data_IF_031745156646
#
_entry.id   IF_031745156646
#
_cell.length_a   1.000
_cell.length_b   1.000
_cell.length_c   1.000
_cell.angle_alpha   90.00
_cell.angle_beta   90.00
_cell.angle_gamma   90.00
#
_symmetry.space_group_name_H-M   'P 1'
#
loop_
_entity.id
_entity.type
_entity.pdbx_description
1 polymer ?
#
# COMPACT_ATOMS: atom_id res chain seq x y z
N UNK A 1 0.97 8.39 14.89
CA UNK A 1 -0.05 7.86 14.00
C UNK A 1 0.62 8.14 12.59
N UNK A 2 0.60 7.21 11.68
CA UNK A 2 1.63 7.26 10.47
C UNK A 2 0.69 6.85 8.98
N UNK A 3 0.50 7.99 8.10
CA UNK A 3 -0.19 7.56 6.78
C UNK A 3 0.67 8.17 5.58
N UNK A 4 0.46 7.54 4.86
CA UNK A 4 1.32 8.13 3.58
C UNK A 4 0.40 9.37 3.70
N UNK A 5 1.48 10.58 2.84
CA UNK A 5 0.81 11.60 2.04
C UNK A 5 0.81 11.16 0.61
N UNK A 6 -0.44 11.20 0.42
CA UNK A 6 -1.08 11.21 -1.00
C UNK A 6 -0.85 12.45 -2.31
N UNK A 7 0.06 13.23 -1.58
CA UNK A 7 0.38 14.37 -2.60
C UNK A 7 1.33 15.03 -2.43
N UNK A 8 2.63 14.18 -1.62
CA UNK A 8 4.14 13.93 -1.74
C UNK A 8 4.54 14.45 -3.36
N UNK A 9 5.54 14.87 -3.45
CA UNK A 9 6.62 15.23 -4.97
C UNK A 9 7.25 14.31 -5.05
N UNK A 10 7.79 13.47 -4.51
CA UNK A 10 8.69 12.04 -4.55
C UNK A 10 7.81 11.48 -3.57
N UNK A 11 7.60 10.51 -4.69
CA UNK A 11 6.34 9.17 -4.41
C UNK A 11 7.38 8.20 -3.56
N UNK A 12 8.14 7.31 -4.49
CA UNK A 12 9.31 6.65 -4.14
C UNK A 12 10.03 6.91 -2.54
N UNK A 13 10.24 8.43 -2.32
CA UNK A 13 10.39 8.36 -1.27
C UNK A 13 9.82 8.39 -0.02
N UNK A 14 8.66 8.75 -0.08
CA UNK A 14 7.48 8.66 0.68
C UNK A 14 7.71 7.01 1.10
N UNK A 15 7.26 5.81 -0.15
CA UNK A 15 7.04 4.73 0.17
C UNK A 15 8.31 4.35 1.16
N UNK A 16 9.08 4.59 0.70
CA UNK A 16 10.82 3.99 1.43
C UNK A 16 10.63 4.78 2.98
N UNK A 17 10.23 5.67 3.49
CA UNK A 17 10.17 6.19 4.07
C UNK A 17 9.03 5.13 4.90
N UNK A 18 8.22 5.10 4.80
CA UNK A 18 6.79 4.42 5.23
C UNK A 18 7.89 3.26 5.51
N UNK A 19 7.94 2.05 4.67
CA UNK A 19 8.56 0.84 4.79
C UNK A 19 9.79 1.42 6.32
N UNK A 20 10.31 2.49 6.12
CA UNK A 20 11.48 2.67 6.96
C UNK A 20 10.79 2.53 8.12
N UNK A 21 9.67 3.49 8.58
CA UNK A 21 9.17 3.53 9.86
C UNK A 21 8.77 2.38 10.01
N UNK A 22 8.54 1.52 9.12
CA UNK A 22 7.25 -0.23 9.73
C UNK A 22 8.54 -0.45 10.37
N UNK A 23 9.97 -0.69 9.64
CA UNK A 23 10.98 -1.28 10.31
C UNK A 23 11.09 -1.03 11.55
N UNK A 24 11.71 0.15 11.60
CA UNK A 24 12.20 0.84 12.99
C UNK A 24 11.21 0.65 14.15
N UNK A 25 10.14 0.25 13.81
CA UNK A 25 9.13 0.18 15.34
C UNK A 25 8.90 -1.65 15.00
N UNK A 26 9.63 -2.47 14.56
CA UNK A 26 9.62 -3.75 14.87
C UNK A 26 8.82 -4.59 13.70
N UNK A 27 8.22 -3.82 12.93
CA UNK A 27 7.30 -4.56 12.00
C UNK A 27 5.96 -4.85 12.26
N UNK A 28 5.29 -4.85 11.82
CA UNK A 28 3.51 -5.15 12.42
C UNK A 28 3.35 -6.03 12.82
N UNK A 29 2.50 -6.23 14.45
CA UNK A 29 2.14 -7.74 14.85
C UNK A 29 0.88 -7.94 14.59
N UNK A 30 0.19 -7.12 13.96
CA UNK A 30 -1.33 -7.39 14.41
C UNK A 30 -1.97 -6.38 12.72
N UNK A 31 -2.27 -6.55 11.76
CA UNK A 31 -2.73 -6.18 10.38
C UNK A 31 -4.45 -6.65 10.53
N UNK A 32 -5.08 -5.89 10.46
CA UNK A 32 -6.71 -5.55 10.50
C UNK A 32 -6.77 -5.32 9.19
N UNK A 33 -7.60 -5.85 7.85
CA UNK A 33 -7.54 -5.61 6.42
C UNK A 33 -8.80 -5.63 6.06
N UNK A 34 -9.38 -4.98 5.49
CA UNK A 34 -10.98 -5.83 4.30
C UNK A 34 -10.04 -6.08 3.14
N UNK A 35 -11.49 -7.11 2.80
CA UNK A 35 -10.86 -7.82 1.32
C UNK A 35 -11.75 -6.74 0.20
N UNK A 36 -11.61 -6.74 -0.84
CA UNK A 36 -12.56 -6.37 -1.89
C UNK A 36 -13.46 -7.83 -2.84
N UNK A 37 -14.04 -7.40 -3.54
CA UNK A 37 -15.11 -8.76 -4.06
C UNK A 37 -14.53 -9.41 -5.07
N UNK A 38 -13.15 -8.93 -5.84
CA UNK A 38 -12.55 -9.53 -6.35
C UNK A 38 -11.20 -10.24 -5.57
N UNK A 39 -11.34 -9.91 -4.05
CA UNK A 39 -10.10 -10.08 -3.41
C UNK A 39 -8.76 -9.38 -3.36
N UNK A 40 -9.00 -8.61 -4.17
CA UNK A 40 -7.86 -7.16 -3.82
C UNK A 40 -7.86 -6.64 -2.29
N UNK A 41 -6.43 -6.50 -1.78
CA UNK A 41 -6.32 -6.03 -0.19
C UNK A 41 -5.57 -4.73 -0.73
N UNK A 42 -6.34 -3.49 0.15
CA UNK A 42 -5.72 -2.19 0.03
C UNK A 42 -6.12 -1.59 -1.04
N UNK A 43 -4.85 -1.48 -2.29
CA UNK A 43 -4.93 -0.97 -3.38
C UNK A 43 -4.67 -2.27 -4.48
N UNK A 44 -3.94 -3.19 -4.15
CA UNK A 44 -3.79 -4.16 -4.56
C UNK A 44 -4.39 -4.92 -5.01
N UNK A 45 -4.73 -5.06 -6.36
CA UNK A 45 -5.39 -5.91 -7.47
C UNK A 45 -4.89 -6.76 -7.73
N UNK A 46 -5.73 -8.18 -8.14
CA UNK A 46 -5.37 -9.53 -8.31
C UNK A 46 -4.41 -9.44 -9.86
N UNK A 47 -3.04 -9.90 -9.62
CA UNK A 47 -1.90 -10.19 -10.77
C UNK A 47 -1.64 -11.38 -10.46
N UNK A 48 -0.65 -11.72 -11.75
CA UNK A 48 0.38 -12.63 -11.61
C UNK A 48 1.22 -12.85 -10.77
N UNK A 49 1.52 -11.17 -10.10
CA UNK A 49 2.97 -11.27 -9.29
C UNK A 49 2.72 -10.79 -8.28
N UNK A 50 2.94 -11.00 -7.00
CA UNK A 50 3.30 -10.20 -5.72
C UNK A 50 3.74 -8.88 -5.23
N UNK A 51 2.89 -7.55 -5.32
CA UNK A 51 3.65 -6.72 -4.50
C UNK A 51 3.93 -6.91 -3.10
N UNK A 52 5.28 -6.77 -2.61
CA UNK A 52 4.95 -7.17 -1.18
C UNK A 52 5.37 -5.57 -0.30
N UNK A 53 5.44 -4.84 -1.12
CA UNK A 53 6.64 -3.69 -0.30
C UNK A 53 5.35 -2.12 -0.96
N UNK A 54 5.08 -1.29 0.12
CA UNK A 54 4.83 0.14 -0.47
C UNK A 54 4.67 0.26 -1.48
N UNK A 55 4.13 0.91 -2.64
CA UNK A 55 4.26 1.47 -4.10
C UNK A 55 3.04 2.30 -4.41
N UNK A 56 3.61 3.15 -5.38
CA UNK A 56 2.38 3.88 -6.23
C UNK A 56 1.52 2.90 -7.12
N UNK A 57 0.13 2.81 -7.19
CA UNK A 57 -0.91 2.16 -7.71
C UNK A 57 -1.65 3.09 -8.54
N UNK A 58 -1.71 2.11 -9.74
CA UNK A 58 -2.63 3.15 -11.08
C UNK A 58 -4.14 2.11 -10.43
N UNK A 59 -4.47 3.43 -10.34
CA UNK A 59 -6.41 2.68 -10.33
C UNK A 59 -7.02 2.21 -11.47
N UNK A 60 -6.97 0.95 -11.55
CA UNK A 60 -8.20 0.28 -12.09
C UNK A 60 -9.48 0.97 -12.39
N UNK A 61 -10.15 1.21 -13.59
CA UNK A 61 -11.29 1.75 -14.24
C UNK A 61 -12.66 0.95 -12.94
N UNK A 62 -12.45 -0.05 -12.67
CA UNK A 62 -13.59 -1.23 -11.83
C UNK A 62 -13.22 -0.48 -10.12
N UNK A 63 -12.04 -0.16 -9.88
CA UNK A 63 -12.08 0.75 -8.93
C UNK A 63 -12.25 2.31 -8.13
N UNK A 64 -12.78 2.30 -9.38
CA UNK A 64 -13.10 3.76 -9.32
C UNK A 64 -14.47 4.21 -9.53
N UNK A 65 -15.61 3.17 -9.71
CA UNK A 65 -16.74 3.33 -9.89
C UNK A 65 -17.25 3.00 -8.67
#
# INVERSE_FOLDING_TARGET
>A
MHLLNGITENIDKECAQYEALIKKSGGIDLQVLGIGNNGHIGFNEPDISLNTRTHLVNLTAKTIR
#
